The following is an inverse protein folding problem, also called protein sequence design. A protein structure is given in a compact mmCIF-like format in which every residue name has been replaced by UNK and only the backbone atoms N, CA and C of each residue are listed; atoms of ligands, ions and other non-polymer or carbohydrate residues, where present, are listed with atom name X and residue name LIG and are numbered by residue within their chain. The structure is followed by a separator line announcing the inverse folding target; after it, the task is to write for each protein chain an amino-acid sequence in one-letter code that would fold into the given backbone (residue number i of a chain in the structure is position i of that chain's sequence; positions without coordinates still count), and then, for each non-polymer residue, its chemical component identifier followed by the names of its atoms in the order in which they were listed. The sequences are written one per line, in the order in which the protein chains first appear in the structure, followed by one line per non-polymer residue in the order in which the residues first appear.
data_IF_234156767423
#
_entry.id   IF_234156767423
#
_cell.length_a   1.000
_cell.length_b   1.000
_cell.length_c   1.000
_cell.angle_alpha   90.00
_cell.angle_beta   90.00
_cell.angle_gamma   90.00
#
_symmetry.space_group_name_H-M   'P 1'
#
loop_
_entity.id
_entity.type
_entity.pdbx_description
1 polymer ?
#
# COMPACT_ATOMS: atom_id res chain seq x y z
N UNK A 1 -22.48 15.76 -3.46
CA UNK A 1 -21.49 15.48 -2.24
C UNK A 1 -20.19 15.58 -2.62
N UNK A 2 -19.14 15.89 -1.89
CA UNK A 2 -17.64 15.84 -2.10
C UNK A 2 -17.14 14.44 -2.31
N UNK A 3 -16.48 14.02 -3.48
CA UNK A 3 -16.36 12.75 -4.22
C UNK A 3 -15.30 11.96 -3.11
N UNK A 4 -16.00 11.04 -2.59
CA UNK A 4 -15.66 9.53 -1.54
C UNK A 4 -14.47 8.66 -2.17
N UNK A 5 -14.35 8.24 -1.44
CA UNK A 5 -13.50 7.35 -1.37
C UNK A 5 -13.80 5.89 -2.45
N UNK A 6 -15.43 5.64 -3.13
CA UNK A 6 -15.82 4.80 -3.74
C UNK A 6 -15.20 5.73 -4.72
N UNK A 7 -15.82 7.17 -5.39
CA UNK A 7 -15.41 7.83 -6.82
C UNK A 7 -13.40 7.42 -7.01
N UNK A 8 -12.70 7.28 -5.48
CA UNK A 8 -11.86 7.34 -5.99
C UNK A 8 -11.29 5.98 -6.88
N UNK A 9 -11.69 5.11 -6.03
CA UNK A 9 -11.80 3.58 -6.64
C UNK A 9 -11.67 3.07 -8.09
N UNK A 10 -13.30 3.84 -8.43
CA UNK A 10 -13.81 3.94 -9.95
C UNK A 10 -12.94 4.32 -11.02
N UNK A 11 -12.11 5.49 -10.17
CA UNK A 11 -11.27 6.44 -10.85
C UNK A 11 -10.29 5.28 -11.13
N UNK A 12 -9.19 4.97 -10.58
CA UNK A 12 -8.68 3.95 -9.89
C UNK A 12 -8.97 2.65 -11.70
N UNK A 13 -10.29 2.31 -10.95
CA UNK A 13 -10.56 1.14 -12.10
C UNK A 13 -10.08 1.72 -13.73
N UNK A 14 -10.82 2.48 -13.80
CA UNK A 14 -11.19 3.30 -15.09
C UNK A 14 -9.73 3.51 -15.51
N UNK A 15 -8.68 3.62 -14.96
CA UNK A 15 -7.42 4.11 -15.43
C UNK A 15 -6.64 2.73 -15.46
N UNK A 16 -7.19 1.62 -15.00
CA UNK A 16 -6.68 0.12 -14.90
C UNK A 16 -7.10 -0.11 -16.21
N UNK A 17 -7.91 -0.29 -16.33
CA UNK A 17 -9.11 -0.76 -17.80
C UNK A 17 -8.76 -0.33 -18.93
N UNK A 18 -8.04 1.00 -19.11
CA UNK A 18 -7.64 2.02 -20.03
C UNK A 18 -6.13 1.96 -19.95
N UNK A 19 -5.36 1.53 -19.42
CA UNK A 19 -3.74 1.00 -19.11
C UNK A 19 -3.73 -0.55 -19.41
N UNK A 20 -4.77 -1.31 -19.16
CA UNK A 20 -4.95 -2.52 -19.98
C UNK A 20 -5.16 -2.76 -21.54
N UNK A 21 -6.19 -2.03 -22.10
CA UNK A 21 -6.36 -1.69 -23.54
C UNK A 21 -5.32 -1.08 -24.05
N UNK A 22 -4.45 -0.01 -23.73
CA UNK A 22 -3.90 0.30 -24.18
C UNK A 22 -1.69 0.04 -24.35
N UNK A 23 -2.03 -0.43 -22.91
CA UNK A 23 -0.09 -0.22 -22.85
C UNK A 23 0.62 -1.18 -23.59
N UNK A 24 0.03 -2.52 -24.55
CA UNK A 24 0.46 -2.56 -25.78
C UNK A 24 1.11 -2.17 -27.11
N UNK A 25 0.12 -0.86 -26.98
CA UNK A 25 0.50 0.43 -28.38
C UNK A 25 1.39 1.43 -27.58
N UNK A 26 1.68 1.21 -26.44
CA UNK A 26 2.00 2.48 -25.79
C UNK A 26 4.19 1.74 -25.69
N UNK A 27 4.05 0.38 -26.51
CA UNK A 27 5.21 -0.66 -26.16
C UNK A 27 5.52 -1.33 -24.77
N UNK A 28 4.50 -1.41 -23.63
CA UNK A 28 4.65 -2.20 -22.61
C UNK A 28 4.15 -3.49 -22.91
N UNK A 29 3.91 -4.75 -21.90
CA UNK A 29 4.00 -6.17 -22.21
C UNK A 29 2.34 -5.95 -20.97
N UNK A 30 1.12 -5.98 -21.64
CA UNK A 30 0.02 -6.22 -20.96
C UNK A 30 0.21 -7.35 -20.24
N UNK A 31 0.87 -8.75 -20.19
CA UNK A 31 1.10 -9.59 -18.96
C UNK A 31 1.75 -9.41 -17.65
N UNK A 32 2.74 -7.94 -18.11
CA UNK A 32 3.40 -7.76 -16.84
C UNK A 32 3.11 -6.32 -16.41
N UNK A 33 1.63 -6.15 -15.97
CA UNK A 33 1.17 -4.62 -15.83
C UNK A 33 1.49 -4.75 -14.11
N UNK A 34 2.27 -4.09 -13.43
CA UNK A 34 2.21 -3.73 -12.07
C UNK A 34 1.51 -2.85 -11.21
N UNK A 35 0.83 -2.77 -10.36
CA UNK A 35 -0.05 -1.39 -9.87
C UNK A 35 0.76 -1.40 -8.74
N UNK A 36 1.08 0.36 -8.64
CA UNK A 36 2.42 0.65 -7.19
C UNK A 36 1.67 1.56 -6.49
N UNK A 37 1.46 1.88 -5.21
CA UNK A 37 0.72 2.64 -4.72
C UNK A 37 1.59 3.48 -3.04
N UNK A 38 1.43 4.42 -2.72
CA UNK A 38 2.36 5.06 -2.03
C UNK A 38 1.17 6.24 -0.89
N UNK A 39 1.11 5.57 0.36
CA UNK A 39 0.41 6.21 1.34
C UNK A 39 -1.48 5.84 0.83
N UNK A 40 -2.06 6.80 0.56
CA UNK A 40 -3.48 7.25 0.46
C UNK A 40 -3.63 6.29 -0.86
N UNK A 41 -2.51 6.59 -2.16
CA UNK A 41 -2.90 5.61 -3.07
C UNK A 41 -2.49 3.89 -3.00
N UNK A 42 -1.84 3.75 -1.60
CA UNK A 42 -1.43 2.17 -1.76
C UNK A 42 -2.33 1.57 -1.11
N UNK A 43 -3.21 2.76 0.25
CA UNK A 43 -4.82 2.08 0.36
C UNK A 43 -5.63 2.00 -0.57
N UNK A 44 -6.23 3.00 -1.53
CA UNK A 44 -6.76 2.83 -2.75
C UNK A 44 -6.65 1.59 -3.78
N UNK A 45 -5.35 1.58 -3.96
CA UNK A 45 -4.86 0.27 -5.11
C UNK A 45 -5.43 -0.55 -4.28
N UNK A 46 -5.10 -0.92 -3.07
CA UNK A 46 -5.35 -2.23 -2.43
C UNK A 46 -7.14 -2.59 -2.43
N UNK A 47 -7.70 -1.67 -2.35
CA UNK A 47 -9.37 -1.57 -2.54
C UNK A 47 -9.59 -2.26 -3.64
N UNK A 48 -9.32 -1.73 -4.65
CA UNK A 48 -8.91 -2.03 -6.10
C UNK A 48 -8.83 -3.22 -6.44
N UNK A 49 -7.58 -3.53 -5.96
CA UNK A 49 -7.29 -4.84 -6.19
C UNK A 49 -8.08 -6.15 -5.32
N UNK A 50 -8.29 -5.65 -4.44
CA UNK A 50 -9.66 -6.51 -3.22
C UNK A 50 -11.25 -6.80 -4.13
N UNK A 51 -11.49 -5.98 -5.40
CA UNK A 51 -12.63 -6.42 -5.47
C UNK A 51 -12.23 -7.57 -6.94
N UNK A 52 -11.32 -7.86 -7.04
CA UNK A 52 -11.31 -9.50 -7.86
C UNK A 52 -11.99 -10.50 -6.81
N UNK A 53 -11.48 -10.05 -5.84
CA UNK A 53 -12.24 -11.10 -4.59
C UNK A 53 -14.11 -11.38 -4.72
N UNK A 54 -14.72 -10.30 -5.14
CA UNK A 54 -16.21 -9.86 -5.54
C UNK A 54 -16.42 -10.41 -6.32
N UNK A 55 -17.19 -11.77 -6.97
CA UNK A 55 -17.47 -12.01 -7.56
C UNK A 55 -18.77 -11.44 -8.49
N UNK A 56 -19.34 -10.29 -7.63
CA UNK A 56 -20.31 -10.02 -8.03
C UNK A 56 -20.28 -8.41 -9.25
N UNK A 57 -18.39 -7.84 -8.92
CA UNK A 57 -18.63 -7.08 -9.26
C UNK A 57 -17.71 -7.31 -11.10
N UNK A 58 -17.63 -6.44 -11.84
CA UNK A 58 -17.00 -6.78 -13.18
C UNK A 58 -15.22 -7.31 -13.00
N UNK A 59 -14.45 -8.62 -13.23
CA UNK A 59 -13.67 -8.22 -13.72
C UNK A 59 -12.57 -7.46 -13.90
N UNK A 60 -11.38 -7.67 -12.61
CA UNK A 60 -10.38 -6.75 -12.95
C UNK A 60 -9.28 -7.53 -14.34
N UNK A 61 -8.72 -6.02 -14.98
CA UNK A 61 -7.40 -6.70 -15.79
C UNK A 61 -6.60 -6.96 -14.97
N UNK A 62 -6.01 -8.47 -15.55
CA UNK A 62 -4.79 -8.61 -15.03
C UNK A 62 -3.74 -8.42 -14.44
N UNK A 63 -4.18 -7.87 -13.20
CA UNK A 63 -2.67 -7.80 -12.80
C UNK A 63 -1.29 -8.59 -12.54
N UNK A 64 0.21 -8.48 -12.36
CA UNK A 64 1.30 -9.20 -12.31
C UNK A 64 1.72 -9.26 -11.21
N UNK A 65 1.95 -7.85 -10.29
CA UNK A 65 2.13 -7.19 -9.38
C UNK A 65 1.17 -6.58 -8.51
N UNK A 66 0.67 -5.99 -7.28
CA UNK A 66 0.73 -5.13 -6.48
C UNK A 66 1.81 -4.97 -5.37
N UNK A 67 1.90 -3.57 -4.99
CA UNK A 67 3.36 -2.88 -4.72
C UNK A 67 2.42 -1.76 -3.80
N UNK A 68 2.76 -1.89 -2.37
CA UNK A 68 2.10 -0.92 -1.36
C UNK A 68 3.31 -0.59 -0.55
N UNK A 69 3.57 0.74 -0.54
CA UNK A 69 4.46 1.74 -0.06
C UNK A 69 3.88 2.81 1.58
N UNK A 70 3.99 2.12 2.53
CA UNK A 70 3.57 3.21 3.34
C UNK A 70 1.81 3.61 3.50
N UNK A 71 1.58 2.31 3.18
CA UNK A 71 0.17 2.18 3.07
C UNK A 71 -0.72 2.11 4.49
N UNK A 72 -2.13 3.39 4.42
CA UNK A 72 -3.22 3.10 5.33
C UNK A 72 -4.09 1.89 5.06
N UNK A 73 -3.90 0.78 6.55
CA UNK A 73 -5.12 -0.49 5.35
C UNK A 73 -5.83 -1.18 6.67
N UNK A 74 -5.85 -0.38 7.72
CA UNK A 74 -6.71 -0.61 8.74
C UNK A 74 -7.01 0.81 9.55
N UNK A 75 -8.16 1.58 8.68
CA UNK A 75 -8.35 2.90 9.03
C UNK A 75 -8.90 3.48 10.61
N UNK A 76 -10.18 2.45 11.09
CA UNK A 76 -10.21 2.78 12.58
C UNK A 76 -9.09 2.32 13.48
N UNK A 77 -8.05 1.80 13.32
CA UNK A 77 -6.78 1.98 14.21
C UNK A 77 -5.88 2.97 13.76
N UNK A 78 -5.73 3.37 12.96
CA UNK A 78 -4.95 4.55 12.35
C UNK A 78 -5.73 6.15 12.64
N UNK A 79 -7.40 5.69 12.98
CA UNK A 79 -8.17 6.95 12.99
C UNK A 79 -7.44 8.21 14.38
N UNK A 80 -7.39 7.17 15.31
CA UNK A 80 -6.99 7.96 16.56
C UNK A 80 -5.55 8.71 16.43
N UNK A 81 -4.45 8.05 15.87
CA UNK A 81 -3.40 8.23 15.70
C UNK A 81 -3.68 9.77 14.87
N UNK A 82 -4.48 9.48 13.31
CA UNK A 82 -4.30 10.34 12.52
C UNK A 82 -4.59 11.66 13.26
N UNK A 83 -5.65 11.63 14.03
CA UNK A 83 -6.71 13.02 14.85
C UNK A 83 -5.70 13.43 16.16
N UNK A 84 -4.98 12.59 16.69
CA UNK A 84 -3.69 12.89 17.58
C UNK A 84 -2.64 13.68 16.93
N UNK A 85 -2.37 13.73 15.39
CA UNK A 85 -1.56 14.47 14.28
C UNK A 85 -2.12 15.71 13.90
N UNK A 86 -3.61 16.36 14.49
CA UNK A 86 -4.23 17.40 13.52
C UNK A 86 -5.01 16.95 12.42
N UNK A 87 -5.12 15.53 11.94
CA UNK A 87 -6.27 15.67 11.15
C UNK A 87 -7.91 15.79 11.47
N UNK A 88 -8.75 16.30 11.15
CA UNK A 88 -10.00 16.76 11.77
C UNK A 88 -11.14 15.24 11.38
N UNK A 89 -11.28 14.39 12.68
CA UNK A 89 -11.77 13.02 12.21
C UNK A 89 -13.29 13.67 11.03
N UNK A 90 -14.11 14.68 10.88
CA UNK A 90 -15.15 14.74 10.36
C UNK A 90 -14.42 14.95 8.51
N UNK A 91 -13.14 15.15 8.36
CA UNK A 91 -12.49 14.98 6.76
C UNK A 91 -12.45 13.61 6.65
N UNK A 92 -11.73 13.09 7.88
CA UNK A 92 -11.76 11.27 7.59
C UNK A 92 -13.00 10.70 7.51
N UNK A 93 -13.94 10.43 8.00
CA UNK A 93 -15.17 10.07 7.89
C UNK A 93 -15.85 10.47 6.31
N UNK A 94 -15.85 11.65 6.11
CA UNK A 94 -16.38 12.18 4.86
C UNK A 94 -15.53 11.94 3.75
N UNK A 95 -14.62 11.89 3.93
CA UNK A 95 -13.05 11.24 2.32
C UNK A 95 -13.83 9.61 2.69
N UNK A 96 -13.88 9.12 3.48
CA UNK A 96 -13.73 7.44 3.94
C UNK A 96 -15.89 7.05 3.80
N UNK A 97 -16.85 7.66 3.28
CA UNK A 97 -17.55 7.90 3.56
C UNK A 97 -18.70 7.33 4.37
N UNK A 98 -18.11 7.96 5.01
CA UNK A 98 -19.08 7.69 6.82
C UNK A 98 -18.82 6.36 7.33
N UNK A 99 -18.34 5.07 6.59
CA UNK A 99 -17.91 3.73 7.03
C UNK A 99 -16.03 3.62 6.85
N UNK A 100 -15.42 3.72 8.07
CA UNK A 100 -14.06 3.27 8.34
C UNK A 100 -13.96 2.00 8.11
N UNK A 101 -14.44 1.38 8.67
CA UNK A 101 -14.91 -0.57 8.68
C UNK A 101 -14.78 -0.72 6.76
N UNK A 102 -15.35 -0.26 6.15
CA UNK A 102 -15.54 -0.39 4.69
C UNK A 102 -14.60 -0.36 3.97
N UNK A 103 -14.09 1.21 4.37
CA UNK A 103 -13.11 1.09 3.64
C UNK A 103 -11.83 0.94 4.08
N UNK A 104 -11.73 -0.50 4.78
CA UNK A 104 -10.38 -0.85 5.22
C UNK A 104 -9.95 -1.76 4.78
N UNK A 105 -8.89 -1.82 3.83
CA UNK A 105 -8.36 -3.01 2.86
C UNK A 105 -8.48 -4.63 4.05
N UNK A 106 -7.75 -4.24 5.19
CA UNK A 106 -7.25 -5.22 5.50
C UNK A 106 -8.32 -5.79 6.55
N UNK A 107 -9.45 -5.10 6.87
CA UNK A 107 -10.55 -5.64 7.32
C UNK A 107 -11.27 -6.41 6.55
N UNK A 108 -11.63 -5.73 5.15
CA UNK A 108 -12.15 -6.33 4.44
C UNK A 108 -11.09 -7.97 3.60
N UNK A 109 -10.43 -8.05 3.42
CA UNK A 109 -9.24 -9.23 3.58
C UNK A 109 -9.75 -10.16 4.82
N UNK A 110 -9.59 -9.29 5.75
CA UNK A 110 -9.46 -10.36 6.78
C UNK A 110 -11.14 -11.17 7.40
N UNK A 111 -12.14 -10.54 6.84
CA UNK A 111 -13.76 -10.88 6.56
C UNK A 111 -14.23 -11.78 5.14
N UNK A 112 -13.39 -12.22 4.57
CA UNK A 112 -13.45 -12.84 3.20
C UNK A 112 -13.79 -14.47 3.64
N UNK A 113 -15.12 -15.01 3.77
CA UNK A 113 -15.18 -16.36 4.14
C UNK A 113 -13.66 -17.27 3.60
N UNK A 114 -13.26 -18.24 4.51
CA UNK A 114 -12.01 -18.67 4.29
C UNK A 114 -11.96 -19.37 3.04
N UNK A 115 -11.26 -18.95 1.77
CA UNK A 115 -11.67 -18.95 0.84
C UNK A 115 -10.33 -20.07 0.73
N UNK A 116 -10.12 -20.92 -0.59
CA UNK A 116 -9.37 -21.64 -0.50
C UNK A 116 -8.34 -21.39 -0.90
N UNK A 117 -6.83 -21.30 -0.94
CA UNK A 117 -5.68 -20.52 -1.04
C UNK A 117 -5.27 -20.79 -2.44
N UNK A 118 -6.59 -21.78 -3.09
CA UNK A 118 -6.54 -21.59 -4.68
C UNK A 118 -6.97 -20.75 -5.25
N UNK A 119 -8.23 -19.71 -4.75
CA UNK A 119 -9.06 -19.06 -5.14
C UNK A 119 -8.82 -17.63 -4.98
N UNK A 120 -7.93 -17.19 -3.72
CA UNK A 120 -7.13 -16.43 -3.51
C UNK A 120 -5.87 -16.28 -4.24
N UNK A 121 -5.01 -17.11 -4.74
CA UNK A 121 -3.72 -17.06 -5.39
C UNK A 121 -4.58 -16.83 -7.21
N UNK A 122 -5.76 -17.29 -7.72
CA UNK A 122 -5.73 -16.58 -8.46
C UNK A 122 -6.47 -15.21 -8.80
N UNK A 123 -7.20 -14.75 -8.02
CA UNK A 123 -7.88 -13.56 -7.41
C UNK A 123 -6.67 -12.52 -7.46
N UNK A 124 -6.10 -12.42 -6.15
CA UNK A 124 -5.05 -11.18 -5.65
C UNK A 124 -4.06 -11.67 -6.68
N UNK A 125 -3.35 -10.59 -7.32
CA UNK A 125 -1.85 -10.48 -7.38
C UNK A 125 -0.76 -10.82 -6.62
N UNK A 126 0.55 -11.08 -6.85
CA UNK A 126 1.51 -11.13 -6.27
C UNK A 126 1.98 -9.79 -4.98
N UNK A 127 2.22 -9.66 -4.07
CA UNK A 127 2.59 -7.98 -3.18
C UNK A 127 3.97 -8.31 -2.92
N UNK A 128 4.35 -6.96 -3.13
CA UNK A 128 5.41 -6.76 -2.78
C UNK A 128 5.22 -5.01 -1.77
N UNK A 129 5.77 -4.81 -0.49
CA UNK A 129 4.94 -4.48 0.66
C UNK A 129 7.05 -3.40 1.13
N UNK A 130 6.51 -2.40 1.19
CA UNK A 130 7.74 -1.21 1.38
C UNK A 130 6.90 0.11 2.56
N UNK A 131 7.96 -0.08 3.78
CA UNK A 131 8.00 1.21 5.07
C UNK A 131 8.87 1.18 5.52
N UNK A 132 9.02 2.63 5.86
CA UNK A 132 9.62 3.05 7.03
C UNK A 132 9.16 2.94 8.40
N UNK A 133 10.22 2.60 9.44
CA UNK A 133 10.17 1.95 10.26
C UNK A 133 10.18 3.38 11.25
N UNK A 134 10.20 4.64 10.75
CA UNK A 134 10.02 5.78 11.77
C UNK A 134 8.83 6.60 11.24
N UNK A 135 8.25 6.23 10.24
CA UNK A 135 6.94 6.68 10.07
C UNK A 135 6.01 7.29 10.95
N UNK A 136 5.52 8.59 11.01
CA UNK A 136 4.87 9.16 12.04
C UNK A 136 3.41 9.63 11.79
N UNK A 137 3.51 9.49 10.34
CA UNK A 137 2.03 9.57 9.63
C UNK A 137 0.90 8.61 9.58
N UNK A 138 1.75 7.36 9.02
CA UNK A 138 1.28 6.23 9.00
C UNK A 138 1.96 5.07 9.64
N UNK A 139 1.78 4.46 10.82
CA UNK A 139 2.93 3.65 11.48
C UNK A 139 3.23 2.41 10.44
N UNK A 140 4.08 1.98 10.87
CA UNK A 140 4.65 0.79 10.20
C UNK A 140 3.73 -0.80 10.38
N UNK A 141 3.31 -0.77 11.69
CA UNK A 141 2.32 -1.99 12.15
C UNK A 141 0.59 -1.80 11.14
N UNK A 142 0.52 -0.39 9.96
CA UNK A 142 -0.52 -0.71 9.39
C UNK A 142 0.11 -1.91 7.83
N UNK A 143 1.26 -1.95 7.98
CA UNK A 143 1.71 -2.85 6.75
C UNK A 143 2.42 -4.12 7.86
N UNK A 144 2.54 -4.25 8.43
CA UNK A 144 2.32 -5.34 9.82
C UNK A 144 1.39 -6.26 9.83
N UNK A 145 0.10 -5.57 10.02
CA UNK A 145 -0.99 -5.99 10.47
C UNK A 145 -1.70 -6.27 9.02
N UNK A 146 -1.45 -5.72 7.76
CA UNK A 146 -2.08 -6.30 6.34
C UNK A 146 -0.95 -7.14 5.95
N UNK A 147 0.50 -7.55 6.32
CA UNK A 147 1.09 -8.50 5.79
C UNK A 147 0.94 -9.66 6.75
N UNK A 148 0.21 -10.01 7.61
CA UNK A 148 -0.25 -11.08 8.97
C UNK A 148 -1.55 -11.92 7.76
N UNK A 149 -2.23 -10.51 7.54
CA UNK A 149 -4.18 -10.72 7.15
C UNK A 149 -3.31 -11.94 5.54
N UNK A 150 -2.70 -10.82 4.84
CA UNK A 150 -2.03 -11.59 3.55
C UNK A 150 -1.59 -12.87 3.58
N UNK A 151 -0.78 -13.25 4.52
CA UNK A 151 -0.42 -14.51 4.65
C UNK A 151 -1.40 -15.25 5.36
N UNK A 152 -2.06 -14.89 6.10
CA UNK A 152 -3.52 -15.85 6.84
C UNK A 152 -4.00 -16.31 5.38
N UNK A 153 -4.33 -15.99 4.61
CA UNK A 153 -5.15 -15.47 3.36
C UNK A 153 -4.36 -16.33 2.30
N UNK A 154 -2.70 -16.86 2.40
CA UNK A 154 -2.33 -17.60 1.75
C UNK A 154 -1.93 -16.70 0.41
N UNK A 155 -1.76 -15.45 0.60
CA UNK A 155 -1.24 -14.31 -0.35
C UNK A 155 0.28 -14.80 -0.62
N UNK A 156 0.84 -14.93 -1.83
CA UNK A 156 2.00 -14.34 -1.86
C UNK A 156 2.68 -13.38 -1.68
N UNK A 157 3.71 -12.88 -1.23
CA UNK A 157 4.70 -11.93 -0.85
C UNK A 157 5.70 -11.90 -1.37
N UNK A 158 6.11 -11.34 -2.19
CA UNK A 158 6.93 -11.67 -3.02
C UNK A 158 8.01 -10.72 -2.44
N UNK A 159 7.71 -9.70 -1.32
CA UNK A 159 9.28 -8.92 -1.12
C UNK A 159 8.26 -7.90 -0.11
N UNK A 160 9.32 -8.10 0.79
CA UNK A 160 8.67 -7.54 1.99
C UNK A 160 9.84 -6.40 2.76
N UNK A 161 10.19 -5.27 2.66
CA UNK A 161 11.32 -4.90 3.06
C UNK A 161 10.60 -3.26 4.38
N UNK A 162 11.54 -3.42 5.22
CA UNK A 162 11.63 -2.28 6.14
C UNK A 162 12.36 -1.57 6.31
N UNK A 163 12.27 0.12 6.29
CA UNK A 163 13.71 0.56 6.34
C UNK A 163 13.90 1.49 7.50
N UNK A 164 14.67 1.05 8.34
CA UNK A 164 15.09 1.48 9.48
C UNK A 164 15.41 3.18 9.44
N UNK A 165 15.07 3.90 10.23
CA UNK A 165 14.79 5.18 10.70
C UNK A 165 14.27 6.02 9.19
N UNK A 166 13.94 5.52 8.36
CA UNK A 166 13.07 6.33 7.32
C UNK A 166 11.28 6.62 7.74
N UNK A 167 11.27 7.86 7.64
CA UNK A 167 9.94 8.66 7.69
C UNK A 167 9.13 8.11 6.63
N UNK A 168 7.68 8.70 6.78
CA UNK A 168 6.82 8.43 5.30
C UNK A 168 6.66 9.27 3.86
N UNK A 169 7.58 9.94 4.11
CA UNK A 169 8.10 10.80 2.75
C UNK A 169 9.53 10.36 2.43
N UNK A 170 10.86 10.11 3.63
CA UNK A 170 11.71 9.91 3.05
C UNK A 170 11.94 8.84 2.01
N UNK A 171 11.28 7.89 1.73
CA UNK A 171 12.07 7.06 1.26
C UNK A 171 10.90 7.20 -0.74
N UNK A 172 10.34 8.34 -0.79
CA UNK A 172 10.02 8.84 -1.95
C UNK A 172 10.04 10.52 -2.31
N UNK A 173 10.21 11.04 -1.38
CA UNK A 173 10.80 12.85 -1.71
C UNK A 173 12.14 12.68 -1.33
N UNK A 174 12.80 12.96 -0.10
CA UNK A 174 13.78 12.94 0.37
C UNK A 174 15.51 12.12 0.36
N UNK A 175 15.04 10.73 -0.05
CA UNK A 175 15.91 9.78 -0.57
C UNK A 175 16.28 10.41 -1.58
N UNK A 176 15.39 10.14 -3.28
CA UNK A 176 15.18 10.54 -4.48
C UNK A 176 16.47 11.97 -4.70
N UNK A 177 15.71 12.92 -4.05
CA UNK A 177 16.51 14.65 -3.47
C UNK A 177 18.15 14.30 -3.18
N UNK A 178 18.27 13.28 -2.17
CA UNK A 178 19.49 13.30 -1.92
C UNK A 178 20.34 12.39 -2.54
N UNK A 179 20.10 11.98 -3.71
CA UNK A 179 20.90 10.18 -4.36
C UNK A 179 20.59 8.91 -3.67
N UNK A 180 20.04 8.88 -3.12
CA UNK A 180 20.32 7.84 -2.16
C UNK A 180 19.15 6.78 -2.35
N UNK A 181 18.63 6.42 -3.30
CA UNK A 181 17.16 6.03 -3.46
C UNK A 181 17.31 4.34 -3.82
N UNK A 182 16.93 4.23 -2.20
CA UNK A 182 17.22 2.03 -1.72
C UNK A 182 15.90 1.97 -2.47
N UNK A 183 14.44 2.87 -2.11
CA UNK A 183 13.25 2.23 -2.53
C UNK A 183 13.35 2.00 -4.07
N UNK A 184 13.72 3.09 -4.89
CA UNK A 184 13.31 2.67 -6.40
C UNK A 184 14.49 1.29 -6.92
N UNK A 185 15.71 1.16 -6.21
CA UNK A 185 16.76 -0.04 -6.41
C UNK A 185 15.72 -0.99 -5.82
N UNK A 186 15.00 -1.00 -4.81
CA UNK A 186 14.27 -2.43 -4.70
C UNK A 186 12.73 -2.66 -5.58
N UNK A 187 12.45 -1.07 -5.89
CA UNK A 187 11.25 -1.40 -6.52
C UNK A 187 11.90 -2.09 -8.75
N UNK A 188 12.83 -1.27 -8.60
CA UNK A 188 13.10 -1.77 -9.77
C UNK A 188 13.51 -3.61 -10.23
N UNK A 189 14.32 -3.61 -8.87
CA UNK A 189 14.71 -5.58 -8.62
C UNK A 189 12.39 -6.18 -8.64
N UNK A 190 11.87 -5.65 -8.19
CA UNK A 190 10.52 -6.31 -8.05
C UNK A 190 10.00 -5.92 -9.74
N UNK A 191 10.13 -5.12 -10.62
CA UNK A 191 9.63 -4.37 -11.56
C UNK A 191 10.53 -5.38 -12.92
N UNK A 192 11.90 -5.02 -12.88
CA UNK A 192 12.64 -5.89 -13.75
C UNK A 192 13.55 -7.16 -13.67
N UNK A 193 13.52 -7.59 -12.34
CA UNK A 193 14.19 -8.92 -11.82
C UNK A 193 13.44 -10.07 -12.29
N UNK A 194 14.43 -10.77 -13.20
CA UNK A 194 14.49 -11.88 -14.12
C UNK A 194 13.69 -12.96 -12.81
N UNK A 195 12.59 -13.52 -13.70
CA UNK A 195 12.32 -14.86 -12.93
C UNK A 195 13.23 -15.95 -13.20
N UNK A 196 13.95 -16.22 -12.28
CA UNK A 196 15.19 -17.46 -12.11
C UNK A 196 16.22 -17.14 -10.88
N UNK A 197 15.87 -17.09 -9.45
CA UNK A 197 16.68 -17.89 -8.34
C UNK A 197 15.69 -18.50 -7.72
N UNK A 198 16.32 -20.17 -8.27
CA UNK A 198 16.01 -21.46 -7.11
C UNK A 198 15.88 -20.71 -5.52
N UNK A 199 14.79 -21.16 -4.64
CA UNK A 199 14.94 -21.18 -2.76
C UNK A 199 16.39 -21.71 -2.63
N UNK A 200 17.29 -20.38 -2.29
CA UNK A 200 18.04 -21.39 -1.58
C UNK A 200 17.52 -21.81 -0.29
N UNK A 201 17.53 -23.18 -0.23
CA UNK A 201 17.37 -24.11 0.62
C UNK A 201 18.01 -23.67 2.49
N UNK A 202 17.41 -23.18 2.89
CA UNK A 202 17.46 -23.25 4.43
C UNK A 202 16.93 -24.49 5.03
N UNK A 203 17.64 -25.51 6.00
CA UNK A 203 17.48 -26.59 6.36
C UNK A 203 16.20 -26.92 7.01
N UNK A 204 15.44 -27.68 6.55
CA UNK A 204 13.95 -28.52 7.52
C UNK A 204 14.36 -29.21 9.16
N UNK A 205 14.34 -28.75 9.87
CA UNK A 205 14.00 -29.72 11.01
C UNK A 205 12.60 -29.05 12.02
N UNK A 206 11.33 -29.60 12.06
CA UNK A 206 9.98 -29.69 12.81
C UNK A 206 9.10 -30.68 12.15
N UNK A 207 9.47 -31.85 12.80
CA UNK A 207 8.87 -32.97 13.33
C UNK A 207 7.31 -32.86 13.33
N UNK A 208 6.31 -33.45 12.78
CA UNK A 208 4.89 -33.77 12.77
C UNK A 208 4.35 -33.80 14.23
N UNK A 209 3.06 -33.12 14.55
CA UNK A 209 2.10 -33.81 15.17
C UNK A 209 0.83 -33.01 14.75
N UNK A 210 0.13 -33.89 14.55
CA UNK A 210 -1.31 -33.32 14.53
C UNK A 210 -2.05 -33.27 15.49
N UNK A 211 -3.41 -32.23 14.94
CA UNK A 211 -4.30 -31.63 15.82
C UNK A 211 -5.02 -31.23 15.19
N UNK A 212 -6.59 -31.00 14.63
CA UNK A 212 -7.76 -30.70 14.72
C UNK A 212 -7.75 -29.29 13.86
N UNK A 213 -8.72 -29.45 13.13
CA UNK A 213 -9.66 -28.19 12.68
C UNK A 213 -10.35 -27.50 13.42
N UNK A 214 -10.15 -25.96 13.38
CA UNK A 214 -10.70 -24.99 14.37
C UNK A 214 -10.89 -23.89 13.35
N UNK A 215 -11.45 -23.38 12.90
CA UNK A 215 -11.87 -21.67 11.93
C UNK A 215 -11.46 -21.12 12.72
N UNK A 216 -10.56 -20.66 12.19
CA UNK A 216 -8.86 -19.69 13.26
C UNK A 216 -9.57 -18.31 12.66
N UNK A 217 -9.98 -17.77 13.82
CA UNK A 217 -10.37 -16.41 14.02
C UNK A 217 -8.81 -15.41 13.27
N UNK A 218 -9.95 -14.34 12.75
CA UNK A 218 -9.09 -13.07 12.45
C UNK A 218 -8.30 -13.03 13.15
N UNK A 219 -6.58 -12.85 12.67
CA UNK A 219 -5.32 -12.47 13.83
C UNK A 219 -5.85 -10.42 14.57
N UNK A 220 -6.61 -10.12 13.83
CA UNK A 220 -7.13 -8.65 13.77
C UNK A 220 -7.71 -8.46 15.04
N UNK A 221 -6.95 -8.33 15.95
CA UNK A 221 -8.14 -7.85 17.43
C UNK A 221 -7.77 -6.54 17.55
N UNK A 222 -9.36 -6.32 17.08
CA UNK A 222 -9.89 -4.82 17.64
C UNK A 222 -11.33 -4.67 18.65
N UNK A 223 -11.10 -4.40 20.04
CA UNK A 223 -11.67 -3.66 20.86
C UNK A 223 -11.93 -2.39 20.62
N UNK A 224 -12.70 -1.46 20.31
CA UNK A 224 -13.59 -0.16 20.35
C UNK A 224 -13.20 0.14 21.91
N UNK A 225 -12.36 0.92 22.15
CA UNK A 225 -12.39 1.56 23.41
C UNK A 225 -12.58 3.32 23.48
N UNK A 226 -13.24 3.70 23.45
CA UNK A 226 -13.67 5.08 23.90
C UNK A 226 -13.23 5.91 24.80
N UNK A 227 -12.58 6.93 24.52
CA UNK A 227 -11.54 8.16 25.49
C UNK A 227 -11.00 9.32 24.23
N UNK A 228 -11.78 10.43 24.59
CA UNK A 228 -12.04 11.47 25.41
C UNK A 228 -10.85 11.70 25.87
N UNK A 229 -10.23 13.29 25.94
CA UNK A 229 -9.22 13.70 26.63
C UNK A 229 -7.64 13.59 25.18
N UNK A 230 -7.31 15.06 25.03
CA UNK A 230 -5.87 15.30 24.66
C UNK A 230 -6.23 16.98 25.03
N UNK A 231 -5.02 17.71 25.70
CA UNK A 231 -5.06 18.45 25.53
C UNK A 231 -4.42 19.33 24.78
N UNK A 232 -4.38 20.89 24.51
CA UNK A 232 -4.13 22.24 23.97
C UNK A 232 -2.42 22.46 24.00
N UNK A 233 -1.50 22.46 23.26
CA UNK A 233 -0.35 23.35 23.26
C UNK A 233 0.31 23.81 22.02
N UNK A 234 0.05 25.25 21.82
CA UNK A 234 0.27 26.42 21.19
C UNK A 234 1.36 26.36 20.54
N UNK A 235 1.69 26.78 19.51
CA UNK A 235 2.89 27.42 18.28
C UNK A 235 4.07 28.24 18.71
N UNK A 236 5.03 27.51 18.38
CA UNK A 236 6.39 28.88 18.39
C UNK A 236 6.98 28.97 17.31
N UNK A 237 7.31 29.76 16.08
CA UNK A 237 7.29 30.09 15.27
C UNK A 237 8.85 30.35 14.82
N UNK A 238 9.26 30.20 13.97
CA UNK A 238 11.13 30.15 13.37
C UNK A 238 10.62 31.09 11.86
N UNK A 239 12.06 32.07 11.93
CA UNK A 239 11.95 33.40 10.72
C UNK A 239 12.96 32.15 9.91
N UNK A 240 12.46 32.64 8.54
CA UNK A 240 13.03 31.79 7.10
C UNK A 240 14.01 33.17 6.41
N UNK A 241 15.52 31.96 6.30
CA UNK A 241 16.42 33.20 5.55
C UNK A 241 16.57 32.27 3.88
N UNK A 242 16.56 33.16 3.07
CA UNK A 242 16.44 32.39 1.21
C UNK A 242 17.42 32.26 1.36
N UNK A 243 18.01 31.13 0.79
CA UNK A 243 19.63 31.25 -0.24
C UNK A 243 19.50 30.24 -1.21
N UNK A 244 19.45 30.95 -2.56
CA UNK A 244 19.56 30.69 -4.11
C UNK A 244 20.75 30.73 -4.05
N UNK A 245 21.52 29.57 -4.66
CA UNK A 245 21.51 29.79 -6.37
C UNK A 245 21.75 28.08 -7.64
N UNK A 246 21.20 28.58 -8.57
CA UNK A 246 22.18 27.89 -9.50
C UNK A 246 22.08 26.93 -10.31
N UNK A 247 22.05 27.00 -12.08
CA UNK A 247 21.57 26.15 -13.05
C UNK A 247 22.10 25.05 -12.79
N UNK A 248 21.59 23.39 -13.01
CA UNK A 248 21.73 22.42 -13.96
C UNK A 248 22.61 22.63 -15.08
N UNK A 249 23.30 21.94 -15.40
CA UNK A 249 23.95 21.46 -17.15
C UNK A 249 22.97 20.36 -17.69
N UNK A 250 23.20 20.84 -19.10
CA UNK A 250 22.20 20.62 -20.30
C UNK A 250 21.87 19.22 -20.86
N UNK A 251 22.71 17.94 -19.53
CA UNK A 251 22.26 16.88 -19.97
C UNK A 251 21.01 16.05 -19.31
N UNK A 252 20.07 16.71 -18.46
CA UNK A 252 19.05 16.36 -17.83
C UNK A 252 17.43 16.44 -18.96
N UNK A 253 17.89 16.89 -20.14
CA UNK A 253 17.20 17.34 -20.36
C UNK A 253 16.12 16.40 -21.47
N UNK A 254 16.66 14.95 -21.06
CA UNK A 254 15.91 13.72 -21.79
C UNK A 254 15.12 12.64 -20.85
N UNK A 255 15.23 13.07 -19.38
CA UNK A 255 14.37 12.57 -18.65
C UNK A 255 13.46 13.11 -18.02
N UNK A 256 13.14 14.49 -18.50
CA UNK A 256 12.28 15.14 -18.34
C UNK A 256 10.64 14.78 -18.86
N UNK A 257 10.56 13.79 -19.27
CA UNK A 257 9.64 13.68 -20.61
C UNK A 257 8.32 12.11 -20.23
N UNK A 258 8.88 11.96 -19.18
CA UNK A 258 7.95 10.31 -18.95
C UNK A 258 7.51 11.07 -17.48
N UNK A 259 7.58 11.65 -16.25
CA UNK A 259 7.07 12.15 -15.04
C UNK A 259 6.35 13.55 -15.19
N UNK A 260 5.18 13.43 -15.84
CA UNK A 260 3.91 14.11 -15.45
C UNK A 260 2.87 14.14 -15.65
N UNK A 261 2.08 13.93 -14.64
CA UNK A 261 0.59 13.80 -15.03
C UNK A 261 -0.09 14.92 -15.29
N UNK A 262 -1.18 15.28 -16.59
CA UNK A 262 -2.15 16.21 -16.00
C UNK A 262 -3.34 14.83 -15.96
#
# INVERSE_FOLDING_TARGET
GYPGVEDMVSDLRTALEWTAEHVQRLGGDPSNVSLVGQSAGAHLSLLLASEALDSSLPPLPRLRRWVGISGPYHIPRLAPHLASRGLDQRILQSVMSNDLERWSPALQLCRQPAPTAAAIARALPAVCLFHGEADRTVPADQTRELSEVLRHLGVLIEKQVYYPGKTHTDLILEDPLSGKDSLTMDLLDVVLGQEGGSPTEHPSNLTSSGKSNTAAVCPVRYSARSTEDVPDRRVVGSTTTTLYPKALPTGLVRLARVLCPF
#
